data_IF_029061532175
#
_entry.id   IF_029061532175
#
_cell.length_a   1.000
_cell.length_b   1.000
_cell.length_c   1.000
_cell.angle_alpha   90.00
_cell.angle_beta   90.00
_cell.angle_gamma   90.00
#
_symmetry.space_group_name_H-M   'P 1'
#
loop_
_entity.id
_entity.type
_entity.pdbx_description
1 polymer ?
#
# COMPACT_ATOMS: atom_id res chain seq x y z
N UNK A 1 14.59 72.62 -25.20
CA UNK A 1 13.19 72.18 -25.23
C UNK A 1 13.06 70.43 -24.44
N UNK A 2 14.50 69.76 -24.79
CA UNK A 2 14.51 67.92 -24.31
C UNK A 2 14.71 68.02 -22.74
N UNK A 3 14.28 68.82 -21.69
CA UNK A 3 14.76 68.59 -20.39
C UNK A 3 13.23 68.77 -19.49
N UNK A 4 12.34 69.91 -20.47
CA UNK A 4 11.25 69.93 -19.53
C UNK A 4 10.25 68.67 -20.05
N UNK A 5 10.64 67.83 -21.09
CA UNK A 5 9.52 66.27 -21.68
C UNK A 5 9.68 65.45 -19.62
N UNK A 6 10.97 65.30 -19.65
CA UNK A 6 11.67 64.58 -18.93
C UNK A 6 10.87 64.38 -17.42
N UNK A 7 11.06 65.51 -16.81
CA UNK A 7 10.54 66.14 -15.85
C UNK A 7 9.00 66.05 -15.56
N UNK A 8 8.02 66.31 -16.72
CA UNK A 8 6.47 66.16 -16.37
C UNK A 8 6.35 64.39 -16.53
N UNK A 9 6.96 63.64 -16.97
CA UNK A 9 6.81 62.22 -17.43
C UNK A 9 6.99 61.47 -15.87
N UNK A 10 8.26 62.10 -15.45
CA UNK A 10 8.69 61.78 -14.17
C UNK A 10 7.63 62.04 -12.87
N UNK A 11 7.17 63.24 -12.84
CA UNK A 11 6.14 63.68 -12.23
C UNK A 11 4.42 62.86 -11.99
N UNK A 12 4.29 62.54 -13.13
CA UNK A 12 3.35 61.44 -13.73
C UNK A 12 3.20 60.49 -13.12
N UNK A 13 4.12 59.60 -13.39
CA UNK A 13 4.77 58.35 -13.01
C UNK A 13 5.08 58.58 -11.10
N UNK A 14 5.32 59.05 -10.69
CA UNK A 14 5.59 58.93 -9.71
C UNK A 14 3.73 59.98 -8.81
N UNK A 15 2.59 60.17 -9.54
CA UNK A 15 1.86 60.81 -9.10
C UNK A 15 0.54 59.48 -9.08
N UNK A 16 1.05 58.44 -10.04
CA UNK A 16 0.70 56.85 -10.35
C UNK A 16 0.86 56.08 -9.39
N UNK A 17 1.92 56.25 -8.86
CA UNK A 17 2.44 55.02 -7.68
C UNK A 17 1.97 54.89 -6.65
N UNK A 18 1.96 56.24 -6.28
CA UNK A 18 1.47 55.63 -4.55
C UNK A 18 -0.38 55.39 -4.64
N UNK A 19 -1.34 55.84 -5.90
CA UNK A 19 -2.68 55.40 -5.10
C UNK A 19 -2.85 53.81 -5.38
N UNK A 20 -1.98 53.51 -6.71
CA UNK A 20 -1.98 52.18 -6.73
C UNK A 20 -1.30 51.24 -5.84
N UNK A 21 -0.20 51.17 -5.30
CA UNK A 21 -0.02 50.57 -4.29
C UNK A 21 -0.60 50.68 -3.13
N UNK A 22 -1.15 51.91 -2.58
CA UNK A 22 -2.38 51.68 -1.71
C UNK A 22 -3.01 50.98 -2.05
N UNK A 23 -4.03 51.08 -2.86
CA UNK A 23 -5.15 50.36 -3.35
C UNK A 23 -4.87 48.86 -3.36
N UNK A 24 -3.39 48.39 -4.05
CA UNK A 24 -3.27 46.87 -3.54
C UNK A 24 -2.73 46.53 -2.75
N UNK A 25 -2.25 47.03 -1.54
CA UNK A 25 -1.87 47.17 0.11
C UNK A 25 -3.29 46.55 0.59
N UNK A 26 -4.13 47.48 0.30
CA UNK A 26 -5.52 47.80 0.95
C UNK A 26 -6.33 46.49 0.01
N UNK A 27 -6.68 45.83 -1.10
CA UNK A 27 -6.80 44.84 -1.57
C UNK A 27 -6.15 43.27 -0.46
N UNK A 28 -5.28 43.48 -0.20
CA UNK A 28 -4.47 42.11 0.01
C UNK A 28 -4.88 42.02 1.92
N UNK A 29 -5.83 42.71 2.59
CA UNK A 29 -5.79 43.51 3.95
C UNK A 29 -7.50 43.03 3.98
N UNK A 30 -8.20 42.66 2.94
CA UNK A 30 -9.52 41.77 2.94
C UNK A 30 -9.22 40.67 3.47
N UNK A 31 -10.04 40.41 4.47
CA UNK A 31 -9.98 38.99 5.22
C UNK A 31 -11.01 38.08 4.00
N UNK A 32 -9.99 37.31 2.88
CA UNK A 32 -10.14 36.38 2.65
C UNK A 32 -10.56 35.26 3.45
N UNK A 33 -12.06 34.92 3.67
CA UNK A 33 -12.95 33.97 4.09
C UNK A 33 -12.50 32.64 3.31
N UNK A 34 -11.67 32.42 4.08
CA UNK A 34 -10.95 30.93 3.27
C UNK A 34 -12.12 30.05 3.76
N UNK A 35 -12.57 29.08 3.67
CA UNK A 35 -13.24 28.15 3.91
C UNK A 35 -12.32 26.90 3.95
N UNK A 36 -12.46 26.96 5.58
CA UNK A 36 -11.29 25.89 6.40
C UNK A 36 -11.49 24.59 5.62
N UNK A 37 -10.41 24.19 4.33
CA UNK A 37 -11.05 22.59 4.40
C UNK A 37 -10.05 21.39 5.27
N UNK A 38 -11.10 20.81 5.49
CA UNK A 38 -10.19 19.82 6.31
C UNK A 38 -9.07 19.04 5.96
N UNK A 39 -8.19 18.82 6.31
CA UNK A 39 -7.21 18.31 6.00
C UNK A 39 -7.18 16.81 6.05
N UNK A 40 -7.72 16.36 6.70
CA UNK A 40 -8.00 14.78 6.84
C UNK A 40 -9.15 14.37 7.25
N UNK A 41 -10.01 13.84 6.39
CA UNK A 41 -11.30 12.95 6.35
C UNK A 41 -11.37 11.65 6.41
N UNK A 42 -11.80 10.89 7.19
CA UNK A 42 -12.49 9.58 7.18
C UNK A 42 -14.10 9.51 7.16
N UNK A 43 -13.98 8.58 6.11
CA UNK A 43 -15.24 8.50 5.42
C UNK A 43 -15.57 6.69 5.27
N UNK A 44 -16.38 6.52 6.67
CA UNK A 44 -16.62 5.31 6.98
C UNK A 44 -17.71 4.22 6.46
N UNK A 45 -18.00 3.13 5.67
CA UNK A 45 -18.75 2.79 4.61
C UNK A 45 -19.12 1.38 5.08
N UNK A 46 -20.80 0.79 4.65
CA UNK A 46 -20.65 -0.77 4.47
C UNK A 46 -21.57 -0.41 2.89
N UNK A 47 -21.32 -1.63 2.40
CA UNK A 47 -22.01 -2.06 1.15
C UNK A 47 -22.02 -3.62 1.24
N UNK A 48 -23.53 -3.46 1.10
CA UNK A 48 -24.28 -4.62 1.55
C UNK A 48 -25.52 -5.38 0.31
N UNK A 49 -25.41 -5.99 -0.48
CA UNK A 49 -26.71 -6.64 -1.50
C UNK A 49 -27.71 -7.41 -0.49
N UNK A 50 -28.94 -6.99 -0.23
CA UNK A 50 -29.86 -7.86 0.41
C UNK A 50 -31.29 -7.33 0.04
N UNK A 51 -32.32 -8.39 0.15
CA UNK A 51 -33.49 -8.07 -0.66
C UNK A 51 -34.20 -7.52 -1.73
N UNK A 52 -32.95 -7.88 -3.31
CA UNK A 52 -33.00 -7.23 -4.11
C UNK A 52 -33.13 -6.09 -4.10
N UNK A 53 -31.83 -5.18 -3.28
CA UNK A 53 -31.96 -3.85 -3.23
C UNK A 53 -29.95 -3.98 -2.47
N UNK A 54 -29.14 -2.64 -2.99
CA UNK A 54 -27.97 -2.81 -2.70
C UNK A 54 -28.11 -1.50 -1.58
N UNK A 55 -27.48 -1.80 -0.70
CA UNK A 55 -27.59 -1.25 0.37
C UNK A 55 -26.22 -0.30 1.06
N UNK A 56 -25.96 0.79 1.33
CA UNK A 56 -24.68 1.55 1.09
C UNK A 56 -25.20 2.64 2.33
N UNK A 57 -24.48 2.00 3.34
CA UNK A 57 -24.54 2.88 4.81
C UNK A 57 -23.16 3.61 4.66
N UNK A 58 -23.06 5.00 4.85
CA UNK A 58 -22.20 5.82 5.04
C UNK A 58 -22.13 6.62 6.16
N UNK A 59 -21.13 6.60 6.68
CA UNK A 59 -20.74 8.27 8.22
C UNK A 59 -19.80 9.00 7.53
N UNK A 60 -20.04 10.38 7.58
CA UNK A 60 -18.81 11.22 7.19
C UNK A 60 -19.00 12.61 8.23
N UNK A 61 -18.18 13.13 8.79
CA UNK A 61 -17.84 14.41 9.43
C UNK A 61 -18.61 15.42 8.45
N UNK A 62 -19.42 15.93 9.09
CA UNK A 62 -20.35 17.14 8.84
C UNK A 62 -19.70 18.34 8.51
N UNK A 63 -18.75 18.75 8.99
CA UNK A 63 -17.80 20.16 8.84
C UNK A 63 -16.58 19.72 7.52
N UNK A 64 -16.95 18.42 6.60
CA UNK A 64 -16.51 17.97 5.63
C UNK A 64 -17.52 18.60 4.13
N UNK A 65 -18.90 18.72 4.32
CA UNK A 65 -19.46 19.32 3.70
C UNK A 65 -20.10 20.47 3.60
N UNK A 66 -18.98 21.58 3.17
CA UNK A 66 -19.49 23.10 3.36
C UNK A 66 -20.82 23.22 2.15
N UNK A 67 -21.31 24.45 2.18
CA UNK A 67 -22.28 25.18 1.02
C UNK A 67 -23.68 23.97 1.42
N UNK A 68 -23.53 23.76 2.75
CA UNK A 68 -25.05 23.39 2.98
C UNK A 68 -25.55 24.12 4.01
N UNK A 69 -26.68 24.75 3.54
CA UNK A 69 -27.88 25.63 4.36
C UNK A 69 -28.48 24.88 5.65
N UNK A 70 -28.15 24.89 7.32
CA UNK A 70 -28.65 23.89 7.98
C UNK A 70 -29.23 24.77 9.15
N UNK A 71 -30.19 24.62 9.33
CA UNK A 71 -31.20 25.33 10.65
C UNK A 71 -30.35 25.20 11.56
N UNK A 72 -30.41 26.70 12.30
CA UNK A 72 -29.47 26.48 13.69
C UNK A 72 -30.71 27.81 14.95
N UNK A 73 -30.27 26.86 15.73
CA UNK A 73 -30.87 27.94 16.71
C UNK A 73 -29.98 29.06 17.42
N UNK A 74 -30.73 29.90 18.55
CA UNK A 74 -29.77 30.72 19.18
C UNK A 74 -28.27 29.91 20.11
N UNK A 75 -27.56 30.48 19.40
CA UNK A 75 -26.01 30.61 19.60
C UNK A 75 -25.06 29.49 18.78
N UNK A 76 -26.07 29.10 17.47
CA UNK A 76 -25.19 28.62 16.42
C UNK A 76 -25.35 27.21 16.54
N UNK A 77 -25.79 26.62 17.62
CA UNK A 77 -26.43 25.01 17.89
C UNK A 77 -27.38 24.47 16.36
N UNK A 78 -27.21 23.52 16.10
CA UNK A 78 -28.15 22.61 15.17
C UNK A 78 -29.34 22.77 15.12
N UNK A 79 -30.60 23.07 14.69
CA UNK A 79 -31.90 22.78 15.24
C UNK A 79 -31.85 21.28 14.84
N UNK A 80 -31.52 20.27 15.61
CA UNK A 80 -31.72 19.20 15.60
C UNK A 80 -33.21 18.78 14.75
N UNK A 81 -34.48 19.56 15.01
CA UNK A 81 -36.00 18.83 15.24
C UNK A 81 -36.14 19.14 13.62
N UNK A 82 -35.39 20.14 12.84
CA UNK A 82 -35.43 20.88 11.76
C UNK A 82 -34.07 20.27 10.58
N UNK A 83 -33.39 19.49 11.09
CA UNK A 83 -32.23 19.76 9.87
C UNK A 83 -32.52 18.53 9.05
N UNK A 84 -33.46 17.82 9.12
CA UNK A 84 -33.75 16.55 8.36
C UNK A 84 -33.54 16.60 6.16
N UNK A 85 -34.13 17.94 6.30
CA UNK A 85 -33.89 18.68 4.86
C UNK A 85 -32.75 18.51 4.77
N UNK A 86 -31.95 19.87 4.99
CA UNK A 86 -30.47 19.89 4.87
C UNK A 86 -29.70 19.00 5.07
N UNK A 87 -29.96 17.61 6.17
CA UNK A 87 -28.82 16.52 5.84
C UNK A 87 -29.36 15.59 4.44
N UNK A 88 -30.22 15.51 4.19
CA UNK A 88 -30.77 14.66 2.72
C UNK A 88 -30.09 15.55 1.57
N UNK A 89 -30.22 16.87 1.35
CA UNK A 89 -29.72 17.47 0.28
C UNK A 89 -28.09 17.55 0.92
N UNK A 90 -27.45 17.47 1.44
CA UNK A 90 -26.25 17.30 2.00
C UNK A 90 -25.47 15.94 1.31
N UNK A 91 -26.35 14.46 2.07
CA UNK A 91 -25.92 13.36 1.49
C UNK A 91 -26.25 13.21 0.09
N UNK A 92 -27.42 14.08 -0.64
CA UNK A 92 -27.11 13.61 -1.95
C UNK A 92 -26.16 14.30 -2.71
N UNK A 93 -25.84 16.00 -2.78
CA UNK A 93 -25.09 16.59 -2.79
C UNK A 93 -23.35 15.86 -2.82
N UNK A 94 -23.31 15.67 -1.62
CA UNK A 94 -21.96 15.37 -1.26
C UNK A 94 -21.35 13.72 -1.19
N UNK A 95 -22.01 12.85 -1.34
CA UNK A 95 -22.17 11.50 -1.70
C UNK A 95 -22.78 10.73 -2.67
N UNK A 96 -23.96 11.20 -2.60
CA UNK A 96 -25.20 10.36 -3.81
C UNK A 96 -24.02 10.64 -5.14
N UNK A 97 -24.07 11.81 -5.47
CA UNK A 97 -23.63 12.38 -6.62
C UNK A 97 -22.01 11.56 -7.10
N UNK A 98 -21.97 11.78 -5.99
CA UNK A 98 -20.23 11.59 -6.66
C UNK A 98 -19.41 10.07 -5.83
N UNK A 99 -20.50 8.76 -5.36
CA UNK A 99 -20.06 7.53 -5.53
C UNK A 99 -20.71 6.90 -6.43
N UNK A 100 -20.10 6.80 -7.60
CA UNK A 100 -20.74 5.55 -8.43
C UNK A 100 -20.45 3.59 -8.27
N UNK A 101 -21.64 3.25 -8.41
CA UNK A 101 -22.04 1.54 -7.83
C UNK A 101 -22.65 0.93 -8.83
N UNK A 102 -22.28 -0.15 -9.41
CA UNK A 102 -22.07 -0.67 -11.03
C UNK A 102 -21.90 -2.43 -10.46
N UNK A 103 -23.37 -2.88 -10.85
CA UNK A 103 -23.57 -4.07 -11.12
C UNK A 103 -22.91 -4.83 -12.20
N UNK A 104 -22.40 -5.56 -12.36
CA UNK A 104 -21.38 -5.69 -13.50
C UNK A 104 -21.13 -4.78 -14.23
N UNK A 105 -21.06 -4.48 -15.61
CA UNK A 105 -20.74 -3.12 -16.10
C UNK A 105 -21.58 -2.37 -16.43
N UNK A 106 -22.81 -2.65 -16.20
CA UNK A 106 -23.69 -1.43 -15.90
C UNK A 106 -23.88 -0.49 -14.66
N UNK A 107 -23.97 0.79 -14.70
CA UNK A 107 -23.81 1.62 -13.32
C UNK A 107 -25.49 1.72 -12.85
N UNK A 108 -25.37 1.51 -11.49
CA UNK A 108 -26.40 1.85 -11.06
C UNK A 108 -27.42 3.07 -11.03
N UNK A 109 -28.71 3.00 -11.29
CA UNK A 109 -29.34 4.54 -11.00
C UNK A 109 -29.10 4.94 -9.90
N UNK A 110 -29.67 6.60 -9.84
CA UNK A 110 -29.15 7.05 -8.39
C UNK A 110 -30.41 6.25 -7.20
N UNK A 111 -29.38 6.66 -5.95
CA UNK A 111 -29.87 5.75 -5.14
C UNK A 111 -31.21 6.76 -4.51
N UNK A 112 -31.76 5.93 -3.85
CA UNK A 112 -32.85 6.44 -2.39
C UNK A 112 -32.24 6.48 -1.60
N UNK A 113 -32.23 8.07 -0.49
CA UNK A 113 -31.57 8.23 0.43
C UNK A 113 -32.89 7.93 1.40
N UNK A 114 -32.53 6.94 2.04
CA UNK A 114 -33.62 6.05 2.71
C UNK A 114 -33.87 6.66 4.49
N UNK A 115 -32.75 6.82 4.94
CA UNK A 115 -32.42 7.72 6.39
C UNK A 115 -31.30 8.30 6.51
N UNK A 116 -31.09 9.49 6.93
CA UNK A 116 -30.26 10.47 7.02
C UNK A 116 -30.47 10.86 8.63
N UNK A 117 -29.08 10.84 9.67
CA UNK A 117 -29.10 11.54 10.95
C UNK A 117 -27.68 12.17 11.00
N UNK A 118 -27.98 13.02 12.46
CA UNK A 118 -26.78 13.25 12.54
C UNK A 118 -26.42 12.66 14.04
N UNK A 119 -25.52 12.35 14.19
CA UNK A 119 -24.34 11.26 15.26
C UNK A 119 -23.35 11.79 15.81
N UNK A 120 -22.82 11.43 17.14
CA UNK A 120 -21.85 12.37 17.61
C UNK A 120 -20.54 11.52 16.89
N UNK A 121 -19.00 12.58 16.95
CA UNK A 121 -17.68 11.96 16.96
C UNK A 121 -17.93 10.21 17.92
N UNK A 122 -17.67 10.11 19.43
CA UNK A 122 -17.89 9.61 19.99
C UNK A 122 -18.74 8.20 19.46
N UNK A 123 -20.12 8.70 18.78
CA UNK A 123 -20.85 7.39 18.48
C UNK A 123 -19.88 5.69 18.02
N UNK A 124 -19.88 5.21 18.80
CA UNK A 124 -19.34 3.63 18.21
C UNK A 124 -20.36 2.79 17.04
N UNK A 125 -21.47 2.98 17.06
CA UNK A 125 -22.40 2.18 16.14
C UNK A 125 -22.06 1.74 14.50
N UNK A 126 -20.77 2.35 14.26
CA UNK A 126 -20.56 2.04 12.48
C UNK A 126 -18.98 1.03 12.87
N UNK A 127 -18.99 -0.23 13.95
CA UNK A 127 -18.03 -0.97 14.36
C UNK A 127 -18.58 -2.34 13.54
N UNK A 128 -19.89 -2.47 13.55
CA UNK A 128 -20.23 -3.36 12.66
C UNK A 128 -21.69 -2.67 11.70
N UNK A 129 -22.07 -3.20 10.86
CA UNK A 129 -23.20 -3.36 10.17
C UNK A 129 -24.38 -3.26 10.36
N UNK A 130 -24.42 -4.36 11.29
CA UNK A 130 -26.03 -4.27 12.09
C UNK A 130 -25.87 -3.44 12.79
N UNK A 131 -25.06 -3.03 14.03
CA UNK A 131 -24.93 -1.86 14.53
C UNK A 131 -25.07 -0.61 13.50
N UNK A 132 -24.45 -0.02 12.88
CA UNK A 132 -24.86 1.17 12.06
C UNK A 132 -26.52 1.10 11.11
N UNK A 133 -26.75 0.00 11.12
CA UNK A 133 -28.20 -0.37 10.34
C UNK A 133 -29.30 0.39 11.85
N UNK A 134 -29.02 -0.53 12.79
CA UNK A 134 -29.93 -0.68 13.84
C UNK A 134 -29.83 1.05 14.37
N UNK A 135 -28.99 1.52 14.44
CA UNK A 135 -28.38 3.46 14.46
C UNK A 135 -29.41 4.00 14.00
N UNK A 136 -29.49 4.14 12.61
CA UNK A 136 -29.96 4.30 11.66
C UNK A 136 -31.63 4.33 11.43
N UNK A 137 -32.12 3.33 11.76
CA UNK A 137 -33.46 3.06 11.94
C UNK A 137 -34.03 3.21 13.63
N UNK A 138 -33.06 3.94 14.78
CA UNK A 138 -33.58 3.53 16.17
C UNK A 138 -33.52 5.30 16.29
N UNK A 139 -33.71 5.38 17.39
CA UNK A 139 -34.16 6.93 18.18
C UNK A 139 -32.75 7.74 17.85
N UNK A 140 -33.80 8.90 17.62
CA UNK A 140 -32.57 10.34 17.41
C UNK A 140 -32.09 10.93 18.50
N UNK A 141 -31.11 12.09 18.35
CA UNK A 141 -30.48 12.51 18.94
C UNK A 141 -31.52 13.54 19.19
N UNK A 142 -31.36 13.84 20.98
CA UNK A 142 -32.80 14.50 21.54
C UNK A 142 -32.52 16.14 20.86
N UNK A 143 -34.03 16.76 20.70
CA UNK A 143 -33.99 18.26 20.15
C UNK A 143 -33.00 19.24 20.77
N UNK A 144 -33.17 19.23 22.44
CA UNK A 144 -32.37 20.16 22.84
C UNK A 144 -31.19 20.22 23.21
N UNK A 145 -30.77 19.13 22.79
CA UNK A 145 -29.02 19.00 22.61
C UNK A 145 -27.81 20.19 21.77
N UNK A 146 -26.87 20.42 22.74
CA UNK A 146 -26.47 21.65 22.36
C UNK A 146 -25.18 20.80 21.21
N UNK A 147 -25.41 21.20 20.04
CA UNK A 147 -24.53 20.37 19.02
C UNK A 147 -24.20 21.32 17.37
N UNK A 148 -22.86 21.78 17.27
CA UNK A 148 -22.29 22.85 16.49
C UNK A 148 -22.31 21.72 15.35
N UNK A 149 -22.44 22.62 13.55
CA UNK A 149 -22.47 21.56 12.71
C UNK A 149 -20.87 20.75 12.50
N UNK A 150 -19.70 21.73 13.16
CA UNK A 150 -18.43 20.88 13.24
C UNK A 150 -18.08 19.92 13.86
N UNK A 151 -18.86 19.77 14.87
CA UNK A 151 -18.79 18.32 15.54
C UNK A 151 -19.93 17.32 15.20
N UNK A 152 -20.53 17.42 14.83
CA UNK A 152 -21.52 16.08 13.97
C UNK A 152 -20.68 15.14 12.97
N UNK A 153 -21.41 14.10 13.12
CA UNK A 153 -21.47 13.49 11.67
C UNK A 153 -22.74 12.94 10.80
N UNK A 154 -22.64 12.81 9.96
CA UNK A 154 -23.47 12.56 9.02
C UNK A 154 -23.94 11.01 8.66
N UNK A 155 -24.41 10.27 9.27
CA UNK A 155 -25.11 9.02 9.15
C UNK A 155 -26.11 8.81 7.74
N UNK A 156 -25.83 8.52 6.88
CA UNK A 156 -26.81 7.90 5.58
C UNK A 156 -27.43 6.55 5.57
N UNK A 157 -28.18 5.93 4.99
CA UNK A 157 -28.66 4.77 4.27
C UNK A 157 -28.90 5.27 2.69
N UNK A 158 -28.58 4.63 2.00
CA UNK A 158 -28.64 4.69 0.87
C UNK A 158 -29.42 3.22 -0.16
N UNK A 159 -30.04 3.10 -0.46
CA UNK A 159 -30.69 2.17 -1.64
C UNK A 159 -30.62 1.86 -3.28
N UNK A 160 -30.05 1.35 -3.47
CA UNK A 160 -30.20 1.11 -4.84
C UNK A 160 -31.01 -0.61 -5.20
N UNK A 161 -31.47 0.08 -6.41
CA UNK A 161 -32.10 -0.96 -7.41
C UNK A 161 -31.19 -2.26 -8.08
N UNK A 162 -30.81 -3.17 -7.59
CA UNK A 162 -30.51 -4.24 -8.24
C UNK A 162 -30.70 -5.43 -9.28
N UNK A 163 -30.38 -6.37 -10.03
CA UNK A 163 -30.92 -7.16 -10.72
C UNK A 163 -30.70 -8.65 -9.45
N UNK A 164 -29.32 -8.71 -9.15
CA UNK A 164 -29.39 -10.05 -8.33
C UNK A 164 -27.81 -9.43 -7.12
N UNK A 165 -28.44 -10.12 -5.89
CA UNK A 165 -27.43 -10.06 -5.00
C UNK A 165 -26.19 -10.49 -4.95
N UNK A 166 -26.39 -11.78 -5.92
CA UNK A 166 -24.67 -12.56 -6.59
C UNK A 166 -24.40 -11.75 -7.46
N UNK A 167 -24.56 -10.68 -7.54
CA UNK A 167 -23.99 -9.88 -8.89
C UNK A 167 -22.85 -9.66 -9.05
N UNK A 168 -21.69 -9.31 -9.80
CA UNK A 168 -20.64 -8.45 -9.56
C UNK A 168 -20.68 -7.56 -9.08
N UNK A 169 -20.43 -6.64 -7.76
CA UNK A 169 -20.48 -4.96 -7.87
C UNK A 169 -19.36 -4.46 -7.97
N UNK A 170 -18.92 -3.41 -8.03
CA UNK A 170 -18.30 -2.27 -8.27
C UNK A 170 -18.55 -0.84 -7.75
N UNK A 171 -17.35 -0.11 -7.34
CA UNK A 171 -17.70 0.66 -6.73
C UNK A 171 -16.69 1.97 -7.02
N UNK A 172 -17.33 3.30 -7.41
CA UNK A 172 -15.90 4.63 -7.60
C UNK A 172 -16.01 5.30 -6.69
N UNK A 173 -15.89 5.77 -5.75
CA UNK A 173 -15.72 6.98 -4.60
C UNK A 173 -15.29 8.39 -5.44
N UNK A 174 -15.69 9.21 -5.90
CA UNK A 174 -15.15 10.21 -5.78
C UNK A 174 -15.36 11.33 -5.11
N UNK A 175 -14.72 11.05 -3.67
CA UNK A 175 -15.00 11.80 -2.36
C UNK A 175 -13.92 12.95 -2.21
N UNK A 176 -12.97 13.37 -2.95
CA UNK A 176 -11.85 14.01 -3.26
C UNK A 176 -12.20 15.27 -2.53
N UNK A 177 -13.71 15.99 -3.04
CA UNK A 177 -13.95 17.52 -2.35
C UNK A 177 -14.47 17.54 -1.10
N UNK A 178 -14.22 16.44 -0.45
CA UNK A 178 -14.91 16.01 1.07
C UNK A 178 -13.75 16.91 1.60
N UNK A 179 -12.31 16.60 1.33
CA UNK A 179 -11.11 17.11 1.99
C UNK A 179 -9.77 17.04 0.88
N UNK A 180 -8.76 17.79 1.42
CA UNK A 180 -7.35 17.55 1.15
C UNK A 180 -6.75 16.66 1.27
N UNK A 181 -6.77 15.30 2.12
CA UNK A 181 -6.85 13.77 2.49
C UNK A 181 -7.79 13.05 2.49
N UNK A 182 -9.08 12.87 2.06
CA UNK A 182 -9.90 12.17 2.11
C UNK A 182 -9.65 10.43 2.20
N UNK A 183 -9.47 9.76 2.91
CA UNK A 183 -9.60 8.49 2.92
C UNK A 183 -11.05 7.13 3.38
N UNK A 184 -11.34 6.71 2.69
CA UNK A 184 -12.44 5.87 2.50
C UNK A 184 -12.55 4.32 3.29
N UNK A 185 -13.05 4.10 3.94
CA UNK A 185 -12.78 3.19 4.66
C UNK A 185 -14.05 2.30 4.73
N UNK A 186 -14.24 1.21 3.32
CA UNK A 186 -15.34 0.61 3.08
C UNK A 186 -15.26 -0.98 3.39
N UNK A 187 -16.28 -1.60 3.82
CA UNK A 187 -16.52 -3.20 3.93
C UNK A 187 -17.75 -3.45 3.47
N UNK A 188 -17.42 -4.68 2.37
CA UNK A 188 -18.32 -5.37 1.78
C UNK A 188 -18.65 -6.14 2.17
N UNK A 189 -20.01 -6.71 2.40
CA UNK A 189 -20.64 -7.67 2.76
C UNK A 189 -21.54 -8.75 2.11
N UNK A 190 -20.69 -9.89 1.43
CA UNK A 190 -21.60 -10.12 0.42
C UNK A 190 -22.66 -11.55 0.56
N UNK A 191 -23.38 -12.10 0.01
CA UNK A 191 -24.05 -12.77 0.69
C UNK A 191 -23.88 -14.77 0.86
N UNK A 192 -23.28 -14.81 1.85
CA UNK A 192 -23.53 -15.90 2.48
C UNK A 192 -21.42 -15.95 2.60
N UNK A 193 -20.69 -15.11 2.41
CA UNK A 193 -20.17 -14.75 2.77
C UNK A 193 -18.83 -13.94 4.11
N UNK A 194 -17.54 -13.83 3.91
CA UNK A 194 -17.17 -13.02 4.51
C UNK A 194 -17.15 -11.29 4.51
N UNK A 195 -16.78 -10.28 5.43
CA UNK A 195 -16.79 -9.26 5.12
C UNK A 195 -15.56 -8.62 4.64
N UNK A 196 -15.38 -8.32 3.29
CA UNK A 196 -13.90 -7.45 2.95
C UNK A 196 -13.94 -6.14 3.30
N UNK A 197 -12.82 -5.82 3.43
CA UNK A 197 -12.40 -4.18 3.99
C UNK A 197 -11.74 -3.62 2.39
N UNK A 198 -12.09 -2.43 2.81
CA UNK A 198 -11.62 -1.55 1.67
C UNK A 198 -10.88 -0.30 2.10
N UNK A 199 -10.25 0.07 1.88
CA UNK A 199 -9.70 1.01 2.23
C UNK A 199 -8.76 1.92 0.84
N UNK A 200 -9.50 2.96 1.00
CA UNK A 200 -8.90 4.00 -0.55
C UNK A 200 -9.05 5.74 0.30
N UNK A 201 -7.58 6.29 -1.05
CA UNK A 201 -7.19 7.18 -0.69
C UNK A 201 -6.71 7.91 -1.98
N UNK A 202 -8.23 9.26 -2.03
CA UNK A 202 -8.23 9.42 -3.20
C UNK A 202 -9.30 8.53 -3.99
N UNK A 203 -9.14 9.24 -5.47
CA UNK A 203 -10.33 8.34 -6.44
C UNK A 203 -9.51 6.95 -6.48
N UNK A 204 -9.77 6.03 -6.15
CA UNK A 204 -8.71 5.06 -6.59
C UNK A 204 -9.52 4.02 -7.92
N UNK A 205 -10.77 5.08 -8.56
CA UNK A 205 -11.40 4.67 -10.18
C UNK A 205 -12.28 3.32 -9.88
N UNK A 206 -12.75 2.26 -10.56
CA UNK A 206 -13.53 1.54 -10.34
C UNK A 206 -13.08 -0.02 -9.78
N UNK A 207 -13.63 -0.06 -8.75
CA UNK A 207 -12.75 -1.35 -7.52
C UNK A 207 -14.08 -2.27 -8.15
N UNK A 208 -13.56 -2.98 -8.23
CA UNK A 208 -14.35 -4.69 -8.09
C UNK A 208 -14.35 -4.62 -6.31
N UNK A 209 -15.50 -4.89 -5.81
CA UNK A 209 -15.63 -5.53 -4.36
C UNK A 209 -15.85 -7.13 -4.13
N UNK A 210 -15.91 -7.89 -5.32
CA UNK A 210 -15.99 -9.28 -5.08
C UNK A 210 -15.01 -9.69 -6.59
N UNK A 211 -14.21 -9.76 -6.59
CA UNK A 211 -13.21 -10.07 -8.13
C UNK A 211 -13.25 -11.56 -8.32
N UNK A 212 -13.35 -12.50 -9.70
CA UNK A 212 -13.29 -13.67 -9.34
C UNK A 212 -11.50 -13.59 -9.19
N UNK A 213 -11.25 -15.07 -9.00
CA UNK A 213 -10.26 -15.59 -8.78
C UNK A 213 -9.17 -15.46 -9.80
N UNK A 214 -9.12 -15.20 -11.00
CA UNK A 214 -9.06 -15.33 -12.14
C UNK A 214 -8.27 -13.69 -12.63
N UNK A 215 -9.47 -12.51 -12.05
CA UNK A 215 -9.33 -10.83 -12.20
C UNK A 215 -8.31 -10.82 -10.70
N UNK A 216 -8.47 -11.46 -9.30
CA UNK A 216 -7.60 -10.61 -8.65
C UNK A 216 -6.37 -11.23 -9.37
N UNK A 217 -6.08 -12.66 -9.73
CA UNK A 217 -4.10 -13.28 -10.51
C UNK A 217 -3.71 -12.42 -11.18
N UNK A 218 -4.59 -11.74 -12.24
CA UNK A 218 -3.83 -11.06 -13.33
C UNK A 218 -3.50 -10.09 -12.72
N UNK A 219 -4.53 -9.11 -11.61
CA UNK A 219 -3.94 -7.92 -10.87
C UNK A 219 -2.88 -8.26 -10.21
N UNK A 220 -2.83 -9.56 -9.40
CA UNK A 220 -1.50 -9.59 -8.14
C UNK A 220 0.08 -9.63 -9.46
N UNK A 221 -0.76 -10.26 -10.15
CA UNK A 221 0.66 -10.58 -11.72
C UNK A 221 1.37 -9.52 -12.00
N UNK A 222 0.55 -8.51 -12.58
CA UNK A 222 0.93 -7.21 -12.80
C UNK A 222 1.60 -6.10 -11.76
N UNK A 223 1.17 -6.49 -10.33
CA UNK A 223 1.54 -6.16 -9.31
C UNK A 223 2.87 -6.59 -8.89
N UNK A 224 2.80 -7.67 -8.87
CA UNK A 224 4.59 -8.33 -8.95
C UNK A 224 4.81 -7.51 -10.27
N UNK A 225 4.99 -7.83 -11.18
CA UNK A 225 5.63 -7.29 -12.00
C UNK A 225 6.11 -5.85 -11.66
N UNK A 226 5.25 -4.88 -11.80
CA UNK A 226 5.61 -3.63 -11.47
C UNK A 226 6.56 -3.57 -9.80
N UNK A 227 6.14 -4.16 -9.13
CA UNK A 227 7.14 -4.77 -7.99
C UNK A 227 8.56 -4.51 -8.07
N UNK A 228 8.49 -5.12 -8.94
CA UNK A 228 10.76 -5.40 -9.27
C UNK A 228 10.66 -4.27 -10.29
N UNK A 229 10.26 -3.90 -11.66
CA UNK A 229 10.59 -2.70 -12.46
C UNK A 229 10.79 -1.42 -11.30
N UNK A 230 10.03 -1.21 -10.89
CA UNK A 230 9.69 0.48 -9.59
C UNK A 230 10.40 0.27 -8.58
N UNK A 231 11.14 -1.06 -8.30
CA UNK A 231 12.11 -1.67 -6.72
C UNK A 231 13.68 -1.16 -7.04
N UNK A 232 13.91 0.02 -6.75
CA UNK A 232 15.35 0.48 -6.98
C UNK A 232 16.42 -0.42 -6.43
N UNK A 233 15.97 -0.64 -5.08
CA UNK A 233 16.72 -1.93 -4.17
C UNK A 233 16.56 -3.34 -5.24
N UNK A 234 15.72 -4.17 -5.56
CA UNK A 234 15.30 -5.43 -6.65
C UNK A 234 16.61 -4.90 -7.49
N UNK A 235 16.29 -3.69 -8.55
CA UNK A 235 17.18 -3.93 -9.34
C UNK A 235 18.76 -3.79 -8.88
N UNK A 236 19.23 -3.05 -7.86
CA UNK A 236 20.31 -3.13 -7.47
C UNK A 236 20.81 -4.36 -7.53
N UNK A 237 19.65 -5.01 -7.04
CA UNK A 237 20.13 -6.46 -6.06
C UNK A 237 20.56 -7.55 -7.56
N UNK A 238 19.88 -7.45 -8.15
CA UNK A 238 19.83 -8.53 -9.85
C UNK A 238 20.82 -7.86 -10.53
N UNK A 239 21.39 -6.11 -10.45
CA UNK A 239 22.47 -5.84 -11.27
C UNK A 239 23.85 -6.45 -10.48
N UNK A 240 23.77 -6.40 -9.09
CA UNK A 240 25.01 -7.04 -8.46
C UNK A 240 25.00 -8.62 -8.85
N UNK A 241 23.59 -9.50 -8.93
CA UNK A 241 23.85 -10.56 -9.59
C UNK A 241 24.54 -10.93 -10.97
N UNK A 242 24.04 -10.38 -12.13
CA UNK A 242 24.52 -10.45 -13.03
C UNK A 242 26.01 -9.87 -14.11
N UNK A 243 26.41 -8.69 -12.86
CA UNK A 243 27.59 -8.18 -12.76
C UNK A 243 28.69 -8.83 -13.22
N UNK A 244 29.09 -9.97 -12.21
CA UNK A 244 30.31 -11.29 -12.30
C UNK A 244 29.65 -12.39 -12.98
N UNK A 245 28.55 -12.45 -13.29
CA UNK A 245 28.03 -13.73 -14.31
C UNK A 245 26.87 -13.20 -15.06
N UNK A 246 26.90 -13.78 -16.45
CA UNK A 246 26.33 -13.07 -17.17
C UNK A 246 25.64 -14.89 -18.14
N UNK A 247 25.59 -15.74 -17.36
CA UNK A 247 24.86 -16.69 -18.33
C UNK A 247 23.43 -16.62 -17.77
N UNK A 248 22.39 -16.85 -18.41
CA UNK A 248 20.85 -16.65 -17.89
C UNK A 248 20.62 -17.89 -17.28
N UNK A 249 21.12 -19.25 -17.82
CA UNK A 249 19.98 -20.32 -16.93
C UNK A 249 21.22 -20.48 -15.38
N UNK A 250 21.92 -20.51 -15.38
CA UNK A 250 22.79 -20.38 -13.72
C UNK A 250 21.96 -19.45 -12.79
N UNK A 251 21.92 -17.77 -13.97
CA UNK A 251 20.89 -16.30 -13.31
C UNK A 251 19.46 -16.71 -12.99
N UNK A 252 18.56 -17.54 -13.54
CA UNK A 252 17.55 -17.83 -13.34
C UNK A 252 17.26 -19.13 -12.19
N UNK A 253 18.06 -20.04 -11.95
CA UNK A 253 17.90 -20.67 -10.79
C UNK A 253 18.52 -19.96 -9.37
N UNK A 254 19.41 -19.05 -9.22
CA UNK A 254 19.63 -18.16 -8.57
C UNK A 254 18.20 -17.30 -8.50
N UNK A 255 17.71 -16.72 -9.18
CA UNK A 255 16.84 -15.50 -9.15
C UNK A 255 15.54 -16.52 -8.42
N UNK A 256 15.41 -17.84 -9.14
CA UNK A 256 14.08 -18.47 -8.66
C UNK A 256 13.99 -18.90 -7.26
N UNK A 257 15.40 -19.19 -6.65
CA UNK A 257 15.58 -19.08 -5.12
C UNK A 257 15.48 -18.26 -4.42
N UNK A 258 15.46 -17.03 -4.63
CA UNK A 258 15.19 -15.29 -4.37
C UNK A 258 13.70 -15.35 -4.01
N UNK A 259 13.15 -15.70 -5.08
CA UNK A 259 11.44 -15.80 -5.40
C UNK A 259 10.82 -16.49 -4.25
N UNK A 260 11.16 -17.86 -4.57
CA UNK A 260 10.58 -18.80 -3.52
C UNK A 260 10.66 -18.20 -1.88
N UNK A 261 11.91 -18.02 -1.74
CA UNK A 261 11.92 -17.30 -0.15
C UNK A 261 11.56 -16.55 0.06
N UNK A 262 11.34 -15.06 -1.01
CA UNK A 262 10.67 -14.62 -0.38
C UNK A 262 8.75 -14.70 -0.57
N UNK A 263 8.33 -15.52 -1.64
CA UNK A 263 7.39 -15.83 -1.43
C UNK A 263 6.89 -16.53 0.19
N UNK A 264 7.96 -17.60 0.89
CA UNK A 264 7.95 -18.04 1.94
C UNK A 264 7.21 -16.50 3.51
N UNK A 265 8.36 -15.90 3.00
CA UNK A 265 7.82 -14.69 4.03
C UNK A 265 6.54 -13.29 3.80
N UNK A 266 6.98 -13.46 2.36
CA UNK A 266 5.30 -12.82 2.05
C UNK A 266 4.28 -13.40 2.45
N UNK A 267 3.74 -14.96 2.35
CA UNK A 267 2.35 -15.63 3.01
C UNK A 267 2.91 -15.41 4.51
N UNK A 268 3.77 -15.64 4.65
CA UNK A 268 3.76 -15.49 6.47
C UNK A 268 3.16 -14.30 6.86
N UNK A 269 3.85 -13.45 6.62
CA UNK A 269 3.38 -11.90 6.75
C UNK A 269 1.88 -11.81 6.50
N UNK A 270 1.33 -12.24 5.48
CA UNK A 270 -0.22 -12.33 4.82
C UNK A 270 -0.87 -12.86 6.16
N UNK A 271 -0.45 -13.68 6.45
CA UNK A 271 -1.08 -14.43 7.75
C UNK A 271 -1.04 -13.85 9.19
N UNK A 272 -0.13 -12.98 9.27
CA UNK A 272 0.08 -12.04 10.38
C UNK A 272 1.21 -12.83 11.54
N UNK A 273 1.87 -13.74 10.77
CA UNK A 273 2.85 -14.62 11.14
C UNK A 273 4.50 -13.81 11.63
N UNK A 274 4.64 -12.20 10.86
CA UNK A 274 5.27 -11.45 11.58
C UNK A 274 5.36 -10.17 12.76
N UNK A 275 6.23 -9.76 12.90
CA UNK A 275 6.23 -9.18 14.22
C UNK A 275 5.59 -7.83 13.87
N UNK A 276 4.29 -7.38 14.29
CA UNK A 276 3.74 -6.16 14.51
C UNK A 276 4.52 -5.24 15.47
N UNK A 277 5.73 -4.03 14.64
CA UNK A 277 6.50 -4.02 16.06
C UNK A 277 6.79 -2.43 15.31
N UNK A 278 6.54 -1.53 15.38
CA UNK A 278 6.90 0.45 14.71
C UNK A 278 8.64 -0.19 14.04
N UNK A 279 9.75 -1.22 15.02
CA UNK A 279 11.04 -0.82 14.69
C UNK A 279 11.25 -2.11 13.42
N UNK A 280 10.26 -3.23 13.10
CA UNK A 280 10.26 -3.75 12.20
C UNK A 280 10.54 -3.24 10.99
N UNK A 281 9.87 -2.65 9.94
CA UNK A 281 9.93 -2.06 9.23
C UNK A 281 11.49 -1.63 8.66
N UNK A 282 11.67 -0.66 9.67
CA UNK A 282 13.20 0.01 9.49
C UNK A 282 14.21 -1.02 9.67
N UNK A 283 14.03 -2.20 10.31
CA UNK A 283 14.99 -2.70 10.67
C UNK A 283 14.84 -4.00 9.08
N UNK A 284 14.18 -4.15 8.94
CA UNK A 284 13.54 -5.17 7.49
C UNK A 284 14.79 -4.32 6.20
N UNK A 285 14.56 -2.65 6.33
CA UNK A 285 14.57 -1.92 5.21
C UNK A 285 16.37 -1.74 5.19
N UNK A 286 16.90 -1.63 6.34
CA UNK A 286 18.46 -1.57 6.71
C UNK A 286 19.03 -3.15 5.85
N UNK A 287 18.29 -4.36 6.96
CA UNK A 287 18.66 -5.44 6.26
C UNK A 287 18.72 -5.69 4.54
N UNK A 288 17.70 -5.09 3.92
CA UNK A 288 17.58 -4.80 2.41
C UNK A 288 18.95 -4.50 1.80
N UNK A 289 19.43 -3.40 2.46
CA UNK A 289 20.16 -2.24 2.33
C UNK A 289 21.96 -2.67 2.88
N UNK A 290 21.92 -3.54 3.48
CA UNK A 290 23.10 -4.78 3.92
C UNK A 290 23.29 -5.81 2.79
N UNK A 291 22.23 -6.13 2.01
CA UNK A 291 22.10 -7.43 1.33
C UNK A 291 22.68 -7.65 0.14
N UNK A 292 22.41 -5.68 -0.40
CA UNK A 292 22.95 -5.07 -1.62
C UNK A 292 24.82 -4.99 -1.16
N UNK A 293 24.73 -4.08 -0.01
CA UNK A 293 25.92 -3.84 -0.06
C UNK A 293 26.78 -5.10 -0.16
N UNK A 294 26.43 -6.34 0.66
CA UNK A 294 26.66 -7.65 1.03
C UNK A 294 27.81 -8.22 -0.30
N UNK A 295 26.41 -8.09 -1.37
CA UNK A 295 26.51 -8.74 -2.65
C UNK A 295 27.71 -8.02 -3.73
N UNK A 296 27.48 -6.57 -3.48
CA UNK A 296 28.78 -5.82 -4.21
C UNK A 296 29.96 -6.23 -3.64
N UNK A 297 30.31 -6.36 -2.62
CA UNK A 297 31.44 -6.35 -2.07
C UNK A 297 31.84 -8.27 -1.96
N UNK A 298 30.99 -8.80 -2.30
CA UNK A 298 31.15 -10.10 -2.73
C UNK A 298 31.93 -10.13 -4.32
N UNK A 299 31.16 -9.21 -4.99
CA UNK A 299 31.74 -9.39 -6.07
C UNK A 299 32.90 -8.74 -6.45
N UNK A 300 33.64 -7.99 -5.63
CA UNK A 300 34.95 -7.18 -5.57
C UNK A 300 35.96 -8.33 -5.02
N UNK A 301 35.35 -8.76 -4.11
CA UNK A 301 36.66 -9.78 -3.54
C UNK A 301 36.49 -11.45 -3.97
N UNK A 302 35.82 -11.89 -5.14
CA UNK A 302 35.89 -12.90 -5.51
C UNK A 302 34.33 -13.45 -5.51
N UNK A 303 33.63 -13.54 -6.26
CA UNK A 303 31.82 -14.41 -6.54
C UNK A 303 32.17 -15.84 -6.55
N UNK A 304 31.32 -16.74 -5.78
CA UNK A 304 31.09 -18.54 -6.33
C UNK A 304 29.65 -18.89 -6.72
N UNK A 305 29.67 -18.95 -7.94
CA UNK A 305 28.01 -18.90 -8.06
C UNK A 305 27.19 -20.17 -7.55
N UNK A 306 28.34 -21.14 -6.89
CA UNK A 306 27.44 -22.36 -6.62
C UNK A 306 27.44 -22.26 -4.61
N UNK A 307 27.39 -20.85 -4.83
CA UNK A 307 27.79 -20.75 -2.95
C UNK A 307 25.82 -19.92 -2.88
N UNK A 308 25.99 -18.97 -4.56
CA UNK A 308 24.90 -17.60 -4.14
C UNK A 308 23.66 -18.08 -4.17
N UNK A 309 23.17 -19.49 -4.38
CA UNK A 309 21.63 -19.54 -4.49
C UNK A 309 21.48 -19.99 -2.92
N UNK A 310 22.07 -19.83 -2.24
CA UNK A 310 22.01 -19.96 -0.79
C UNK A 310 21.74 -18.74 -0.09
N UNK A 311 22.66 -18.12 -0.39
CA UNK A 311 22.92 -16.36 -0.06
C UNK A 311 21.57 -15.60 -0.76
N UNK A 312 21.39 -15.83 -1.86
CA UNK A 312 20.14 -14.92 -2.54
C UNK A 312 19.38 -15.65 -2.07
N UNK A 313 18.63 -16.85 -1.33
CA UNK A 313 17.46 -17.48 -0.75
C UNK A 313 17.51 -16.68 0.45
N UNK A 314 18.81 -16.79 1.56
CA UNK A 314 18.57 -15.89 3.01
C UNK A 314 18.02 -14.30 2.59
N UNK A 315 18.76 -13.62 1.33
CA UNK A 315 18.16 -12.75 1.20
C UNK A 315 16.63 -12.46 0.88
N UNK A 316 16.28 -13.59 0.18
CA UNK A 316 14.51 -13.47 -0.24
C UNK A 316 13.75 -13.00 0.35
N UNK A 317 14.45 -14.07 1.67
CA UNK A 317 13.32 -13.91 3.33
C UNK A 317 13.48 -12.57 3.52
N UNK A 318 14.18 -11.74 4.15
CA UNK A 318 14.10 -10.70 4.23
C UNK A 318 13.27 -9.49 3.77
N UNK A 319 14.05 -9.85 2.06
CA UNK A 319 12.83 -8.76 0.83
C UNK A 319 11.29 -8.94 1.06
N UNK A 320 11.58 -10.18 1.30
CA UNK A 320 9.77 -10.81 1.57
C UNK A 320 8.90 -9.88 2.48
N UNK A 321 9.55 -9.79 3.79
CA UNK A 321 9.02 -8.71 4.95
C UNK A 321 9.01 -7.33 4.22
N UNK A 322 10.09 -6.86 3.36
CA UNK A 322 10.26 -5.49 3.19
C UNK A 322 8.75 -4.85 2.36
N UNK A 323 8.04 -5.93 1.66
CA UNK A 323 6.97 -5.63 0.85
C UNK A 323 5.74 -5.90 1.81
N UNK A 324 5.61 -6.45 2.79
CA UNK A 324 4.58 -6.85 3.65
C UNK A 324 3.49 -5.79 4.04
N UNK A 325 4.17 -5.04 4.21
CA UNK A 325 3.41 -3.39 4.68
C UNK A 325 2.64 -2.78 3.46
N UNK A 326 4.03 -2.70 2.49
CA UNK A 326 2.85 -2.22 1.28
C UNK A 326 1.59 -3.00 0.84
N UNK A 327 2.09 -4.62 0.86
CA UNK A 327 1.17 -5.76 0.28
C UNK A 327 -0.38 -5.68 1.18
N UNK A 328 -0.56 -5.30 2.20
CA UNK A 328 -1.49 -5.31 2.84
C UNK A 328 -3.05 -3.95 2.76
N UNK A 329 -2.44 -3.58 1.93
CA UNK A 329 -3.12 -2.02 0.98
C UNK A 329 -3.77 -2.95 -0.30
N UNK A 330 -2.74 -3.91 -1.15
CA UNK A 330 -2.90 -4.50 -2.49
C UNK A 330 -3.95 -5.64 -1.76
N UNK A 331 -3.77 -6.30 -0.64
CA UNK A 331 -4.90 -7.83 -0.53
C UNK A 331 -6.19 -7.11 -0.25
N UNK A 332 -6.26 -6.23 0.21
CA UNK A 332 -7.95 -5.73 -0.19
C UNK A 332 -8.84 -6.14 -1.51
N UNK A 333 -7.84 -5.99 -2.08
CA UNK A 333 -8.22 -6.15 -3.87
C UNK A 333 -8.17 -8.19 -4.30
N UNK A 334 -7.87 -8.55 -3.42
CA UNK A 334 -7.52 -10.42 -3.44
C UNK A 334 -9.10 -11.07 -2.92
N UNK A 335 -9.86 -10.49 -2.21
CA UNK A 335 -11.40 -10.98 -1.87
C UNK A 335 -11.06 -11.77 -1.30
N UNK A 336 -11.85 -13.34 -1.69
CA UNK A 336 -11.56 -14.43 -0.87
C UNK A 336 -10.32 -15.20 -1.92
N UNK A 337 -9.38 -14.67 -2.54
CA UNK A 337 -8.40 -15.73 -3.32
C UNK A 337 -7.34 -15.18 -2.79
N UNK A 338 -6.90 -15.06 -1.43
CA UNK A 338 -5.44 -14.46 -0.74
C UNK A 338 -4.35 -15.61 -1.24
N UNK A 339 -4.46 -16.67 -1.48
CA UNK A 339 -3.41 -17.74 -1.54
C UNK A 339 -3.03 -17.45 -3.05
N UNK A 340 -4.23 -17.43 -3.60
CA UNK A 340 -3.87 -17.38 -5.19
C UNK A 340 -3.53 -16.62 -5.81
N UNK A 341 -3.60 -15.13 -5.14
CA UNK A 341 -3.33 -13.18 -5.56
C UNK A 341 -1.65 -13.54 -5.14
N UNK A 342 -1.39 -14.34 -3.81
CA UNK A 342 0.01 -14.14 -3.34
C UNK A 342 0.98 -15.13 -4.59
N UNK A 343 0.35 -15.97 -4.45
CA UNK A 343 1.32 -16.65 -5.64
C UNK A 343 1.29 -16.21 -6.85
N UNK A 344 0.20 -15.49 -7.77
CA UNK A 344 -0.03 -14.75 -8.49
C UNK A 344 0.86 -13.31 -8.50
N UNK A 345 0.97 -12.55 -7.28
CA UNK A 345 2.19 -11.77 -7.18
C UNK A 345 3.59 -12.27 -7.62
N UNK A 346 3.85 -13.23 -6.85
CA UNK A 346 5.07 -13.87 -7.16
C UNK A 346 5.50 -14.30 -8.61
N UNK A 347 4.79 -14.56 -9.61
CA UNK A 347 4.73 -15.09 -10.51
C UNK A 347 4.86 -13.79 -11.66
N UNK A 348 4.43 -12.62 -11.13
CA UNK A 348 4.39 -11.06 -11.71
C UNK A 348 5.86 -10.78 -11.03
N UNK A 349 6.18 -11.12 -9.99
CA UNK A 349 7.95 -10.81 -9.92
C UNK A 349 8.94 -11.60 -10.56
N UNK A 350 8.61 -12.62 -10.81
CA UNK A 350 9.69 -14.14 -11.48
C UNK A 350 9.59 -13.41 -12.73
N UNK A 351 8.75 -12.86 -13.46
CA UNK A 351 8.88 -12.34 -14.86
C UNK A 351 9.33 -11.53 -15.15
N UNK A 352 9.29 -10.30 -14.12
CA UNK A 352 10.21 -9.22 -13.55
C UNK A 352 11.04 -9.30 -13.84
N UNK A 353 11.67 -9.81 -12.99
CA UNK A 353 12.92 -10.03 -12.38
C UNK A 353 13.56 -11.14 -14.09
N UNK A 354 13.21 -12.23 -14.50
CA UNK A 354 13.59 -12.62 -15.80
C UNK A 354 13.66 -11.52 -17.09
N UNK A 355 12.59 -10.56 -17.03
CA UNK A 355 12.36 -9.48 -18.15
C UNK A 355 13.75 -8.80 -17.75
N UNK A 356 14.38 -8.76 -16.27
CA UNK A 356 15.45 -7.28 -16.32
C UNK A 356 16.88 -8.18 -16.81
N UNK A 357 17.11 -9.72 -16.15
CA UNK A 357 17.99 -10.12 -16.78
C UNK A 357 18.34 -10.87 -18.07
N UNK A 358 17.18 -10.34 -18.77
CA UNK A 358 17.22 -10.89 -20.29
C UNK A 358 17.95 -9.13 -20.61
N UNK A 359 17.48 -8.44 -20.51
CA UNK A 359 17.91 -6.51 -20.66
C UNK A 359 19.52 -6.38 -20.08
N UNK A 360 19.66 -6.69 -18.73
CA UNK A 360 20.66 -6.67 -18.04
C UNK A 360 22.04 -7.62 -18.53
N UNK A 361 21.86 -8.71 -18.94
CA UNK A 361 22.65 -9.65 -19.46
C UNK A 361 23.62 -9.38 -20.77
N UNK A 362 22.46 -9.01 -21.86
CA UNK A 362 23.63 -8.58 -22.96
C UNK A 362 23.85 -6.89 -22.95
N UNK A 363 23.72 -6.35 -22.43
CA UNK A 363 23.90 -4.48 -21.78
C UNK A 363 25.27 -4.95 -21.24
N UNK A 364 25.50 -5.58 -20.18
CA UNK A 364 26.51 -6.08 -19.45
C UNK A 364 28.06 -6.45 -20.10
N UNK A 365 27.27 -7.37 -21.03
CA UNK A 365 27.95 -8.48 -22.15
C UNK A 365 28.33 -7.34 -23.16
N UNK A 366 28.12 -6.32 -23.59
CA UNK A 366 28.11 -5.29 -25.10
C UNK A 366 29.33 -4.20 -24.13
N UNK A 367 28.59 -3.71 -22.75
CA UNK A 367 29.91 -2.63 -21.98
C UNK A 367 31.05 -3.33 -21.67
N UNK A 368 31.09 -4.87 -21.41
CA UNK A 368 32.82 -5.20 -21.27
C UNK A 368 33.35 -5.49 -22.15
N UNK A 369 33.06 -5.86 -23.60
CA UNK A 369 32.96 -6.20 -24.62
C UNK A 369 33.82 -5.38 -25.46
N UNK A 370 33.23 -3.98 -25.08
CA UNK A 370 33.35 -2.83 -26.03
C UNK A 370 34.03 -1.38 -24.94
N UNK A 371 33.38 -1.45 -24.30
CA UNK A 371 34.06 -0.16 -22.85
C UNK A 371 35.23 -0.23 -21.97
N UNK A 372 34.97 -1.30 -20.92
CA UNK A 372 35.49 -1.52 -19.97
C UNK A 372 36.09 -2.90 -20.16
N UNK A 373 37.12 -3.02 -19.06
CA UNK A 373 37.87 -4.36 -19.07
C UNK A 373 37.04 -5.12 -17.76
N UNK A 374 36.76 -6.33 -18.22
CA UNK A 374 35.71 -7.26 -16.93
C UNK A 374 36.12 -7.31 -15.90
N UNK A 375 37.33 -6.95 -15.47
CA UNK A 375 37.93 -7.10 -13.86
C UNK A 375 37.50 -5.25 -13.36
N UNK A 376 37.73 -4.72 -14.32
CA UNK A 376 37.82 -3.41 -13.81
C UNK A 376 36.20 -2.83 -13.56
N UNK A 377 35.68 -3.16 -14.79
CA UNK A 377 34.18 -3.09 -14.59
C UNK A 377 33.42 -3.56 -14.10
N UNK A 378 33.79 -5.05 -13.40
CA UNK A 378 33.10 -5.29 -12.23
C UNK A 378 33.68 -4.78 -11.05
N UNK A 379 34.33 -3.77 -10.96
CA UNK A 379 34.86 -3.72 -9.37
C UNK A 379 33.81 -1.99 -9.63
N UNK A 380 34.22 -1.14 -10.63
CA UNK A 380 33.64 0.43 -10.83
C UNK A 380 32.38 -0.42 -10.70
N UNK A 381 31.39 -0.78 -11.32
CA UNK A 381 30.11 -0.91 -11.34
C UNK A 381 29.93 -1.39 -9.77
N UNK A 382 30.62 -2.54 -8.80
CA UNK A 382 29.84 -2.86 -7.97
C UNK A 382 30.32 -1.79 -6.64
N UNK A 383 31.54 -1.12 -7.00
CA UNK A 383 31.77 -0.06 -5.95
C UNK A 383 30.43 0.96 -6.03
N UNK A 384 30.12 1.36 -7.30
CA UNK A 384 28.69 2.61 -7.38
C UNK A 384 27.61 1.84 -7.03
N UNK A 385 27.73 0.95 -6.79
CA UNK A 385 26.09 0.27 -6.19
C UNK A 385 26.58 -0.20 -4.90
N UNK A 386 27.63 -0.81 -4.19
CA UNK A 386 27.83 -0.28 -2.88
C UNK A 386 28.09 0.95 -2.04
N UNK A 387 28.36 2.01 -3.12
CA UNK A 387 28.20 3.26 -2.38
C UNK A 387 26.64 4.09 -2.04
N UNK A 388 25.98 3.14 -3.05
CA UNK A 388 24.46 3.80 -2.85
C UNK A 388 23.60 3.04 -2.00
N UNK A 389 24.30 1.30 -1.98
CA UNK A 389 23.58 0.51 -0.55
C UNK A 389 24.29 1.42 0.70
N UNK A 390 25.31 1.59 0.64
CA UNK A 390 25.50 2.23 2.12
C UNK A 390 25.11 3.33 2.27
N UNK A 391 24.70 4.27 1.89
CA UNK A 391 24.39 5.39 2.15
C UNK A 391 22.83 4.86 2.63
N UNK A 392 22.20 3.90 2.00
CA UNK A 392 20.82 3.22 2.48
C UNK A 392 20.66 2.84 3.78
N UNK A 393 21.89 2.08 3.78
CA UNK A 393 22.17 1.41 4.98
C UNK A 393 22.81 1.97 6.32
N UNK A 394 22.95 3.34 6.16
CA UNK A 394 23.34 4.62 6.94
C UNK A 394 21.67 5.11 7.35
N UNK A 395 21.11 5.87 6.21
CA UNK A 395 19.92 6.14 6.56
C UNK A 395 19.01 5.31 7.20
N UNK A 396 18.77 4.12 7.05
CA UNK A 396 17.82 3.42 7.51
C UNK A 396 18.36 2.98 8.86
N UNK A 397 19.37 2.55 8.86
CA UNK A 397 19.64 2.43 10.22
C UNK A 397 19.90 2.99 11.24
N UNK A 398 20.05 4.41 10.85
CA UNK A 398 20.34 5.80 11.96
C UNK A 398 18.20 5.98 12.27
N UNK A 399 17.28 5.62 11.58
CA UNK A 399 16.01 5.42 11.44
C UNK A 399 15.35 4.13 12.38
N UNK A 400 15.92 3.29 12.27
CA UNK A 400 15.94 2.06 13.74
C UNK A 400 16.81 2.60 14.69
N UNK A 401 17.78 3.18 14.57
CA UNK A 401 18.48 3.40 16.06
C UNK A 401 17.32 4.72 16.89
N UNK A 402 16.61 5.31 15.75
CA UNK A 402 15.44 6.23 16.66
C UNK A 402 14.30 5.47 17.47
N UNK A 403 14.39 4.18 17.53
CA UNK A 403 13.26 3.34 18.55
C UNK A 403 13.74 2.54 19.59
N UNK A 404 13.21 2.46 20.50
CA UNK A 404 13.10 2.18 21.64
C UNK A 404 13.75 0.77 21.89
N UNK A 405 14.66 0.39 22.01
CA UNK A 405 14.66 -1.23 21.58
C UNK A 405 14.08 -1.67 22.92
N UNK A 406 12.84 -2.95 22.58
CA UNK A 406 12.18 -3.49 23.54
C UNK A 406 13.36 -3.69 24.55
N UNK A 407 13.44 -3.60 25.87
CA UNK A 407 14.21 -4.39 26.89
C UNK A 407 14.23 -6.10 26.70
N UNK A 408 15.15 -6.88 25.97
CA UNK A 408 14.96 -8.01 26.02
C UNK A 408 15.16 -8.88 27.59
N UNK A 409 13.94 -9.15 28.15
CA UNK A 409 13.69 -9.84 29.00
C UNK A 409 13.79 -10.90 29.14
N UNK A 410 14.00 -12.29 30.08
CA UNK A 410 14.11 -13.49 30.22
C UNK A 410 13.14 -14.17 29.37
N UNK A 411 12.10 -14.00 29.58
CA UNK A 411 10.86 -14.30 28.69
C UNK A 411 10.99 -14.09 27.27
N UNK A 412 11.38 -13.23 26.59
CA UNK A 412 11.75 -13.01 25.09
C UNK A 412 13.48 -13.48 24.54
N UNK A 413 13.93 -13.92 25.53
CA UNK A 413 15.10 -14.87 25.36
C UNK A 413 14.64 -15.93 25.10
N UNK A 414 14.36 -16.54 25.95
CA UNK A 414 13.61 -17.97 26.14
C UNK A 414 12.94 -18.23 25.14
N UNK A 415 11.83 -17.29 24.13
CA UNK A 415 10.98 -17.52 23.22
C UNK A 415 12.29 -17.49 22.14
N UNK A 416 12.89 -16.30 21.99
CA UNK A 416 14.19 -16.96 20.62
C UNK A 416 15.17 -17.43 20.82
N UNK A 417 15.22 -18.39 21.85
CA UNK A 417 16.27 -19.79 22.16
C UNK A 417 15.57 -20.47 21.72
N UNK A 418 13.97 -20.74 21.80
CA UNK A 418 12.85 -21.90 21.53
C UNK A 418 13.03 -21.74 19.92
N UNK A 419 12.92 -20.29 19.55
CA UNK A 419 12.37 -20.53 18.05
C UNK A 419 13.29 -20.77 16.94
N UNK A 420 14.72 -20.48 17.69
CA UNK A 420 16.27 -21.20 17.44
C UNK A 420 15.87 -22.27 17.27
N UNK A 421 15.99 -22.98 18.44
CA UNK A 421 16.03 -24.47 18.40
C UNK A 421 15.03 -25.43 17.92
N UNK A 422 14.13 -24.66 17.12
CA UNK A 422 12.94 -25.28 16.03
C UNK A 422 13.56 -25.42 14.92
N UNK A 423 14.01 -24.09 14.49
CA UNK A 423 14.83 -23.70 13.40
C UNK A 423 15.86 -24.88 12.90
N UNK A 424 16.56 -24.92 14.11
CA UNK A 424 18.04 -26.12 14.25
C UNK A 424 17.29 -27.88 13.78
N UNK A 425 16.49 -27.69 14.68
CA UNK A 425 15.56 -29.20 14.38
C UNK A 425 15.15 -29.49 13.19
N UNK A 426 14.71 -28.01 12.69
CA UNK A 426 13.46 -28.27 11.13
C UNK A 426 14.81 -28.48 10.11
N UNK A 427 16.05 -27.96 10.03
CA UNK A 427 17.18 -27.71 8.93
C UNK A 427 17.67 -29.20 9.31
N UNK A 428 18.07 -29.80 10.44
CA UNK A 428 18.19 -31.24 10.22
C UNK A 428 17.58 -31.97 9.97
N UNK A 429 16.04 -32.37 10.20
CA UNK A 429 14.95 -32.85 9.87
C UNK A 429 15.78 -32.95 8.05
N UNK A 430 15.33 -31.60 8.08
CA UNK A 430 15.47 -31.87 6.09
C UNK A 430 16.67 -32.18 5.64
N UNK A 431 17.64 -32.10 5.99
CA UNK A 431 18.94 -32.77 5.85
C UNK A 431 18.89 -34.06 5.99
N UNK A 432 18.42 -34.56 6.97
CA UNK A 432 17.86 -36.37 7.07
C UNK A 432 17.12 -36.58 6.29
N UNK A 433 16.31 -36.12 5.99
CA UNK A 433 15.14 -36.85 4.88
C UNK A 433 15.76 -36.40 3.72
N UNK A 434 16.46 -35.53 3.23
CA UNK A 434 16.99 -35.52 2.27
C UNK A 434 18.42 -36.29 1.70
N UNK A 435 18.99 -36.55 2.87
CA UNK A 435 20.15 -37.88 2.95
C UNK A 435 19.46 -39.14 2.70
N UNK A 436 18.38 -39.17 3.20
CA UNK A 436 17.67 -40.40 2.92
C UNK A 436 16.93 -40.53 1.46
N UNK A 437 16.66 -39.67 1.07
CA UNK A 437 16.31 -39.51 -0.53
C UNK A 437 17.48 -39.86 -1.38
N UNK A 438 18.70 -39.12 -0.65
CA UNK A 438 20.06 -39.53 -2.18
C UNK A 438 19.91 -40.78 -1.78
N UNK A 439 19.87 -41.33 -1.00
CA UNK A 439 20.42 -43.04 -0.67
C UNK A 439 19.52 -43.80 -1.25
N UNK A 440 17.82 -43.59 -1.25
CA UNK A 440 17.33 -44.35 -2.31
C UNK A 440 16.80 -44.40 -3.89
N UNK A 441 17.38 -43.09 -3.61
CA UNK A 441 17.57 -42.86 -5.31
C UNK A 441 19.25 -43.29 -5.72
N UNK A 442 20.06 -43.67 -5.43
CA UNK A 442 21.29 -44.29 -5.51
C UNK A 442 21.22 -45.77 -5.02
N UNK A 443 20.75 -46.65 -5.30
CA UNK A 443 20.16 -48.51 -5.53
C UNK A 443 21.22 -48.93 -6.21
N UNK A 444 22.66 -48.70 -5.75
CA UNK A 444 23.81 -49.71 -6.27
C UNK A 444 25.15 -49.09 -6.68
N UNK A 445 25.81 -48.55 -5.90
CA UNK A 445 27.16 -48.60 -6.09
C UNK A 445 28.07 -49.37 -5.24
N UNK A 446 28.10 -50.72 -6.10
CA UNK A 446 28.91 -51.78 -5.44
C UNK A 446 30.22 -51.52 -4.66
N UNK A 447 31.10 -51.31 -4.17
CA UNK A 447 32.58 -51.32 -3.77
C UNK A 447 33.36 -51.99 -5.20
N UNK A 448 34.01 -51.14 -5.13
CA UNK A 448 35.11 -51.99 -6.45
C UNK A 448 35.97 -52.25 -5.76
N UNK A 449 35.84 -54.26 -6.39
CA UNK A 449 37.40 -54.51 -5.47
C UNK A 449 38.88 -54.68 -6.54
N UNK A 450 38.99 -53.92 -6.59
CA UNK A 450 40.06 -53.61 -7.00
C UNK A 450 41.51 -52.68 -6.38
N UNK A 451 41.58 -52.87 -5.28
CA UNK A 451 42.90 -52.26 -4.65
C UNK A 451 43.67 -52.63 -3.98
N UNK A 452 44.18 -53.82 -3.86
CA UNK A 452 45.19 -54.85 -3.04
C UNK A 452 45.57 -55.63 -4.03
N UNK A 453 46.92 -54.98 -4.48
CA UNK A 453 47.92 -55.62 -5.26
C UNK A 453 48.73 -54.96 -6.14
N UNK A 454 50.33 -54.47 -5.52
CA UNK A 454 50.99 -54.20 -5.77
C UNK A 454 51.86 -53.09 -4.78
#
# INVERSE_FOLDING_TARGET
MLDAGKTLVNTLMQRMRVPSAAALILALTLPAVAHDIPNDVTVNAFVKPEGGRLRLLARVPLKAMRDVDVPRRSGGFLDLARVDAALHNAATLWLSDNIELYEGDMRLASPRAVETRVSLESDPSFRSYEEALAHLTGPRLPNGMQLFWEQGLLDVLFEYPIGSERAQFSIRPKLDRLGSKVRVALRFLPPGGEARAFEFSGDPGRVRLDPRWYQAALRFVESGFFHILGGTDHLLFLLCLVIPFRRLVPLIMVVTSFTVAHSVTLIASAYDLGPDALWFPPLIETLIAVSILYMAIENVLGSSVRRRWMITFAFGLVHGFGFSFALRRELQFAGSHLLTSLLSFNAGVEIGQVLVLLLLVPLLELLFRFVLDERIGTIVLSVLVGHTAWHWMMERGERLGRFPWPELGAAQLASAARWLMLILIFAALLRLAFGLLQRRLEPGRKPDPDHSAV
#
